data_IF_767633673817
#
_entry.id   IF_767633673817
#
_cell.length_a   1.000
_cell.length_b   1.000
_cell.length_c   1.000
_cell.angle_alpha   90.00
_cell.angle_beta   90.00
_cell.angle_gamma   90.00
#
_symmetry.space_group_name_H-M   'P 1'
#
loop_
_entity.id
_entity.type
_entity.pdbx_description
1 polymer ?
#
# COMPACT_ATOMS: atom_id res chain seq x y z
N UNK A 1 0.09 -12.23 -11.58
CA UNK A 1 0.41 -13.13 -12.50
C UNK A 1 2.43 -12.75 -12.75
N UNK A 2 3.47 -13.82 -12.17
CA UNK A 2 4.56 -13.40 -12.09
C UNK A 2 4.97 -13.15 -13.52
N UNK A 3 5.80 -11.94 -13.58
CA UNK A 3 6.73 -11.54 -14.88
C UNK A 3 7.20 -12.07 -15.39
N UNK A 4 8.06 -13.19 -14.44
CA UNK A 4 8.70 -13.83 -15.01
C UNK A 4 8.00 -15.60 -15.97
N UNK A 5 6.40 -15.46 -15.52
CA UNK A 5 5.62 -16.51 -16.05
C UNK A 5 4.97 -16.03 -17.47
N UNK A 6 5.05 -14.93 -17.46
CA UNK A 6 4.82 -14.30 -18.78
C UNK A 6 5.72 -14.18 -19.57
N UNK A 7 7.10 -14.40 -19.19
CA UNK A 7 8.00 -13.64 -20.40
C UNK A 7 8.39 -15.40 -20.67
N UNK A 8 8.84 -16.42 -19.78
CA UNK A 8 8.74 -18.08 -20.30
C UNK A 8 7.51 -18.03 -21.05
N UNK A 9 6.31 -17.98 -21.16
CA UNK A 9 5.61 -18.26 -21.83
C UNK A 9 5.46 -17.66 -23.14
N UNK A 10 6.33 -16.28 -23.21
CA UNK A 10 6.52 -15.65 -24.64
C UNK A 10 7.23 -16.48 -25.14
N UNK A 11 8.71 -16.43 -24.52
CA UNK A 11 9.95 -17.22 -25.06
C UNK A 11 9.00 -18.69 -25.90
N UNK A 12 8.55 -19.29 -24.64
CA UNK A 12 7.56 -20.60 -25.80
C UNK A 12 6.81 -20.43 -26.59
N UNK A 13 6.25 -19.26 -26.53
CA UNK A 13 5.08 -18.80 -27.86
C UNK A 13 6.07 -18.37 -28.86
N UNK A 14 6.79 -18.05 -29.05
CA UNK A 14 8.14 -17.87 -29.92
C UNK A 14 8.61 -19.19 -30.87
N UNK A 15 7.99 -20.20 -31.30
CA UNK A 15 7.95 -21.15 -31.63
C UNK A 15 9.43 -21.74 -31.60
N UNK A 16 9.47 -22.06 -30.07
CA UNK A 16 10.93 -23.02 -29.97
C UNK A 16 10.93 -24.37 -29.33
N UNK A 17 9.39 -24.95 -29.91
CA UNK A 17 8.73 -26.44 -29.67
C UNK A 17 9.57 -26.71 -30.92
N UNK A 18 10.20 -26.40 -31.61
CA UNK A 18 10.85 -27.30 -32.92
C UNK A 18 12.58 -26.44 -32.86
N UNK A 19 12.86 -26.20 -32.18
CA UNK A 19 14.32 -25.83 -32.62
C UNK A 19 15.16 -26.76 -32.09
N UNK A 20 16.21 -26.51 -32.85
CA UNK A 20 17.84 -27.77 -33.21
C UNK A 20 18.37 -27.46 -32.30
N UNK A 21 18.75 -26.42 -31.69
CA UNK A 21 19.55 -25.40 -30.28
C UNK A 21 20.83 -24.96 -31.18
N UNK A 22 20.72 -24.76 -32.56
CA UNK A 22 22.25 -24.56 -32.91
C UNK A 22 22.71 -23.32 -32.77
N UNK A 23 22.11 -22.64 -32.88
CA UNK A 23 22.31 -20.72 -32.71
C UNK A 23 22.43 -20.24 -31.20
N UNK A 24 23.00 -19.80 -31.03
CA UNK A 24 23.83 -19.22 -29.28
C UNK A 24 22.61 -18.39 -28.94
N UNK A 25 21.17 -17.97 -29.40
CA UNK A 25 20.27 -17.70 -28.67
C UNK A 25 19.29 -18.64 -28.32
N UNK A 26 19.09 -19.28 -29.00
CA UNK A 26 18.65 -20.75 -28.97
C UNK A 26 18.84 -21.47 -28.06
N UNK A 27 19.83 -21.75 -27.54
CA UNK A 27 20.51 -22.08 -26.40
C UNK A 27 20.09 -21.76 -25.59
N UNK A 28 20.63 -20.39 -25.02
CA UNK A 28 20.42 -19.52 -24.17
C UNK A 28 18.54 -19.75 -23.71
N UNK A 29 17.85 -19.23 -24.67
CA UNK A 29 16.85 -19.61 -24.68
C UNK A 29 16.47 -21.01 -23.75
N UNK A 30 16.32 -21.87 -24.39
CA UNK A 30 16.30 -23.37 -24.00
C UNK A 30 17.20 -23.76 -22.89
N UNK A 31 18.21 -23.01 -22.29
CA UNK A 31 18.68 -22.97 -20.56
C UNK A 31 17.91 -21.97 -19.84
N UNK A 32 17.36 -21.13 -20.07
CA UNK A 32 16.26 -21.19 -19.52
C UNK A 32 15.14 -21.75 -19.19
N UNK A 33 14.71 -22.05 -20.41
CA UNK A 33 13.48 -22.90 -19.97
C UNK A 33 13.42 -24.07 -19.57
N UNK A 34 14.50 -24.81 -19.57
CA UNK A 34 14.72 -25.77 -19.13
C UNK A 34 15.19 -25.54 -17.39
N UNK A 35 15.45 -24.48 -17.32
CA UNK A 35 16.06 -24.13 -15.62
C UNK A 35 14.69 -23.82 -14.84
N UNK A 36 13.39 -22.90 -15.46
CA UNK A 36 11.93 -22.53 -15.52
C UNK A 36 11.42 -23.77 -15.08
N UNK A 37 11.48 -24.98 -15.89
CA UNK A 37 10.79 -26.86 -16.05
C UNK A 37 11.33 -27.65 -15.14
N UNK A 38 12.58 -27.37 -15.09
CA UNK A 38 13.31 -28.05 -14.15
C UNK A 38 13.95 -29.37 -14.35
N UNK A 39 14.09 -29.56 -16.24
CA UNK A 39 14.95 -30.47 -16.95
C UNK A 39 16.42 -30.25 -16.83
N UNK A 40 16.80 -31.04 -15.73
CA UNK A 40 18.61 -30.87 -14.97
C UNK A 40 19.01 -31.80 -16.29
N UNK A 41 18.57 -32.72 -17.13
CA UNK A 41 19.15 -33.17 -18.07
C UNK A 41 19.67 -32.20 -19.04
N UNK A 42 18.69 -31.18 -19.86
CA UNK A 42 19.08 -30.55 -20.62
C UNK A 42 19.73 -29.19 -20.55
N UNK A 43 19.98 -28.92 -18.92
CA UNK A 43 20.90 -27.80 -18.16
C UNK A 43 22.13 -28.47 -17.96
N UNK A 44 22.37 -29.19 -17.73
CA UNK A 44 23.67 -29.96 -17.67
C UNK A 44 24.43 -30.07 -18.83
N UNK A 45 23.97 -30.83 -19.83
CA UNK A 45 23.95 -30.89 -21.21
C UNK A 45 24.34 -29.18 -21.65
N UNK A 46 23.44 -28.24 -21.76
CA UNK A 46 23.82 -27.10 -22.02
C UNK A 46 24.93 -26.57 -21.59
N UNK A 47 25.24 -26.50 -20.47
CA UNK A 47 26.45 -26.53 -19.41
C UNK A 47 27.51 -26.61 -20.01
N UNK A 48 27.24 -28.38 -20.40
CA UNK A 48 28.61 -29.01 -20.73
C UNK A 48 28.88 -28.59 -22.51
N UNK A 49 28.12 -27.99 -22.96
CA UNK A 49 28.73 -27.26 -24.54
C UNK A 49 28.43 -25.99 -24.48
N UNK A 50 29.31 -25.85 -23.24
CA UNK A 50 29.48 -23.84 -23.26
C UNK A 50 29.04 -22.90 -23.14
N UNK A 51 27.23 -23.26 -22.83
CA UNK A 51 26.55 -21.91 -22.76
C UNK A 51 26.57 -21.26 -21.72
N UNK A 52 26.96 -19.71 -21.83
CA UNK A 52 27.20 -19.06 -20.50
C UNK A 52 25.65 -18.78 -19.69
N UNK A 53 26.21 -19.55 -18.66
CA UNK A 53 25.20 -19.67 -17.49
C UNK A 53 24.81 -18.05 -17.29
N UNK A 54 25.94 -17.37 -16.96
CA UNK A 54 25.09 -15.91 -16.53
C UNK A 54 24.68 -15.06 -17.85
N UNK A 55 23.94 -15.49 -19.37
CA UNK A 55 23.53 -14.37 -20.17
C UNK A 55 21.94 -14.45 -19.90
N UNK A 56 21.98 -12.80 -20.08
CA UNK A 56 20.55 -12.82 -20.27
C UNK A 56 19.80 -12.52 -21.12
N UNK A 57 18.66 -12.94 -21.13
CA UNK A 57 17.37 -13.24 -22.09
C UNK A 57 16.38 -12.11 -22.27
N UNK A 58 16.13 -11.59 -23.06
CA UNK A 58 15.16 -10.64 -23.32
C UNK A 58 15.19 -9.42 -22.87
N UNK A 59 14.72 -8.04 -23.04
CA UNK A 59 14.70 -7.06 -22.66
C UNK A 59 14.65 -6.48 -21.01
N UNK A 60 14.10 -7.53 -20.63
CA UNK A 60 14.30 -7.51 -18.71
C UNK A 60 15.24 -8.11 -18.24
N UNK A 61 16.03 -8.77 -18.89
CA UNK A 61 17.02 -9.42 -18.57
C UNK A 61 16.81 -10.78 -17.06
N UNK A 62 16.57 -11.54 -17.91
CA UNK A 62 16.08 -13.01 -16.92
C UNK A 62 17.43 -13.87 -17.42
N UNK A 63 17.54 -14.47 -15.54
CA UNK A 63 18.84 -15.39 -16.33
C UNK A 63 19.18 -16.63 -15.38
N UNK A 64 19.00 -17.75 -15.84
CA UNK A 64 18.94 -19.05 -15.81
C UNK A 64 18.39 -19.50 -14.14
N UNK A 65 19.56 -19.00 -13.26
CA UNK A 65 19.44 -19.25 -12.34
C UNK A 65 17.78 -18.22 -10.95
N UNK A 66 17.66 -16.96 -11.80
CA UNK A 66 16.81 -16.44 -11.59
C UNK A 66 15.20 -17.24 -12.11
N UNK A 67 15.30 -18.28 -13.79
CA UNK A 67 13.72 -18.92 -13.74
C UNK A 67 14.11 -20.61 -13.01
N UNK A 68 15.24 -20.95 -11.94
CA UNK A 68 15.28 -21.89 -11.45
C UNK A 68 14.48 -21.80 -10.10
N UNK A 69 14.95 -20.28 -9.30
CA UNK A 69 14.46 -20.12 -7.98
C UNK A 69 13.22 -19.61 -7.98
N UNK A 70 12.70 -19.07 -8.96
CA UNK A 70 11.26 -18.70 -9.27
C UNK A 70 9.82 -20.06 -9.33
N UNK A 71 10.65 -21.11 -9.66
CA UNK A 71 9.94 -22.22 -9.92
C UNK A 71 10.69 -23.42 -8.79
N UNK A 72 11.54 -22.89 -8.16
CA UNK A 72 11.84 -23.81 -6.59
C UNK A 72 12.63 -25.13 -7.02
N UNK A 73 13.18 -25.37 -8.53
CA UNK A 73 13.80 -26.05 -9.29
C UNK A 73 15.78 -26.03 -8.65
N UNK A 74 15.47 -26.91 -7.15
CA UNK A 74 16.81 -26.77 -6.48
C UNK A 74 17.93 -27.73 -7.09
N UNK A 75 17.81 -29.14 -7.67
CA UNK A 75 19.00 -29.46 -8.23
C UNK A 75 19.38 -28.58 -9.63
N UNK A 76 18.50 -28.15 -10.46
CA UNK A 76 18.88 -26.79 -11.33
C UNK A 76 19.66 -25.44 -10.98
N UNK A 77 18.93 -25.45 -9.62
CA UNK A 77 20.17 -23.77 -9.60
C UNK A 77 21.53 -24.56 -8.95
N UNK A 78 21.44 -25.39 -7.87
CA UNK A 78 22.64 -25.76 -7.78
C UNK A 78 23.57 -25.74 -8.82
N UNK A 79 23.08 -26.96 -10.04
CA UNK A 79 23.71 -27.16 -11.04
C UNK A 79 24.22 -25.69 -11.41
N UNK A 80 23.45 -24.78 -11.98
CA UNK A 80 23.74 -23.60 -12.39
C UNK A 80 24.67 -23.11 -11.59
N UNK A 81 24.80 -23.02 -10.18
CA UNK A 81 25.93 -22.20 -9.26
C UNK A 81 27.03 -23.25 -9.18
N UNK A 82 27.13 -24.56 -9.06
CA UNK A 82 28.55 -25.14 -9.70
C UNK A 82 28.88 -24.80 -10.67
N UNK A 83 28.54 -24.48 -12.09
CA UNK A 83 28.51 -24.08 -13.22
C UNK A 83 29.22 -22.47 -13.19
N UNK A 84 29.61 -22.13 -12.58
CA UNK A 84 29.63 -20.68 -12.22
C UNK A 84 28.75 -19.41 -12.31
N UNK A 85 27.28 -20.03 -12.31
CA UNK A 85 26.37 -18.67 -12.16
C UNK A 85 26.80 -17.87 -10.98
N UNK A 86 26.65 -16.41 -11.18
CA UNK A 86 26.99 -15.51 -10.75
C UNK A 86 25.78 -14.62 -9.54
N UNK A 87 25.48 -15.50 -8.54
CA UNK A 87 24.51 -14.91 -7.31
C UNK A 87 23.81 -13.96 -7.13
N UNK A 88 25.29 -13.42 -7.59
CA UNK A 88 24.34 -11.85 -7.74
C UNK A 88 23.69 -11.11 -8.65
N UNK A 89 23.71 -11.64 -9.91
CA UNK A 89 22.83 -11.00 -11.06
C UNK A 89 21.71 -10.38 -10.76
N UNK A 90 21.59 -9.15 -11.14
CA UNK A 90 20.62 -8.16 -11.42
C UNK A 90 19.57 -7.95 -12.40
N UNK A 91 18.49 -8.41 -12.66
CA UNK A 91 17.52 -7.86 -13.95
C UNK A 91 17.41 -6.48 -14.29
N UNK A 92 16.58 -6.14 -14.89
CA UNK A 92 16.51 -4.83 -15.57
C UNK A 92 15.95 -3.83 -14.31
N UNK A 93 15.41 -4.43 -13.53
CA UNK A 93 14.44 -4.09 -12.76
C UNK A 93 15.01 -4.46 -11.14
N UNK A 94 15.93 -4.63 -11.16
CA UNK A 94 17.48 -4.98 -9.87
C UNK A 94 16.86 -6.39 -9.30
N UNK A 95 16.17 -7.33 -10.09
CA UNK A 95 15.55 -8.61 -9.40
C UNK A 95 16.54 -9.49 -9.43
N UNK A 96 16.84 -9.98 -8.22
CA UNK A 96 17.49 -11.20 -8.21
C UNK A 96 17.31 -12.75 -7.98
N UNK A 97 18.12 -13.64 -8.12
CA UNK A 97 17.88 -14.96 -7.63
C UNK A 97 16.46 -15.18 -6.06
N UNK A 98 17.98 -14.87 -5.41
CA UNK A 98 17.58 -14.58 -4.34
C UNK A 98 15.96 -13.67 -3.54
N UNK A 99 15.61 -12.59 -4.32
CA UNK A 99 14.28 -11.82 -4.52
C UNK A 99 13.36 -12.79 -4.95
N UNK A 100 13.56 -13.68 -6.21
CA UNK A 100 12.43 -14.05 -6.46
C UNK A 100 11.96 -15.25 -5.84
N UNK A 101 13.05 -16.47 -4.99
CA UNK A 101 12.73 -17.47 -3.59
C UNK A 101 12.55 -16.44 -2.61
N UNK A 102 12.76 -15.73 -1.98
CA UNK A 102 12.42 -14.74 -1.28
C UNK A 102 10.67 -14.26 -1.37
N UNK A 103 10.41 -13.65 -2.84
CA UNK A 103 8.97 -13.71 -3.18
C UNK A 103 7.83 -14.93 -3.26
N UNK A 104 8.52 -15.73 -4.10
CA UNK A 104 7.63 -17.02 -3.68
C UNK A 104 7.69 -18.04 -2.70
N UNK A 105 8.55 -17.80 -1.93
CA UNK A 105 8.81 -18.46 -0.82
C UNK A 105 9.16 -20.14 -0.57
N UNK A 106 10.41 -20.13 -1.63
CA UNK A 106 10.67 -20.71 -1.82
C UNK A 106 12.35 -21.35 -0.74
N UNK A 107 11.69 -21.66 0.01
CA UNK A 107 12.86 -21.68 1.78
C UNK A 107 13.96 -22.47 1.18
N UNK A 108 13.86 -23.70 0.22
CA UNK A 108 15.09 -24.52 0.11
C UNK A 108 16.12 -23.80 -0.73
N UNK A 109 15.42 -23.12 -1.80
CA UNK A 109 16.42 -22.37 -2.55
C UNK A 109 16.98 -21.20 -2.02
N UNK A 110 16.64 -20.93 -0.76
CA UNK A 110 16.90 -19.77 0.00
C UNK A 110 18.09 -19.91 0.89
N UNK A 111 18.13 -21.41 1.51
CA UNK A 111 18.96 -22.42 1.83
C UNK A 111 19.99 -22.37 1.13
N UNK A 112 19.80 -22.65 -0.69
CA UNK A 112 20.99 -23.00 -1.16
C UNK A 112 21.93 -22.00 -1.76
N UNK A 113 21.03 -20.87 -1.63
CA UNK A 113 21.96 -19.27 -1.94
C UNK A 113 22.52 -18.73 -0.65
N UNK A 114 21.96 -19.22 0.41
CA UNK A 114 22.91 -18.93 1.75
C UNK A 114 24.21 -19.43 1.61
N UNK A 115 24.33 -21.02 1.73
CA UNK A 115 25.10 -21.67 1.59
C UNK A 115 26.33 -21.52 0.15
N UNK A 116 25.78 -20.30 -0.42
CA UNK A 116 26.96 -20.52 -2.08
C UNK A 116 27.05 -18.96 -1.81
N UNK A 117 27.16 -18.29 -0.30
CA UNK A 117 27.41 -17.08 -0.10
C UNK A 117 26.74 -15.67 -0.56
N UNK A 118 25.61 -15.64 -1.18
CA UNK A 118 24.56 -14.69 -1.18
C UNK A 118 24.63 -13.04 0.22
N UNK A 119 25.34 -12.18 -0.64
CA UNK A 119 24.85 -11.20 -0.03
C UNK A 119 23.30 -10.60 0.72
N UNK A 120 23.22 -10.73 1.45
CA UNK A 120 21.73 -10.60 2.28
C UNK A 120 21.35 -9.16 2.47
N UNK A 121 22.22 -8.41 2.18
CA UNK A 121 22.02 -6.95 2.38
C UNK A 121 22.24 -6.32 0.45
N UNK A 122 22.70 -7.12 -0.22
CA UNK A 122 22.25 -6.19 -1.52
C UNK A 122 20.67 -5.83 -1.93
N UNK A 123 20.63 -4.75 -2.37
CA UNK A 123 19.64 -4.13 -2.75
C UNK A 123 19.13 -4.54 -4.22
N UNK A 124 17.95 -4.94 -3.70
CA UNK A 124 17.13 -5.42 -5.23
C UNK A 124 15.69 -4.71 -4.93
N UNK A 125 15.72 -4.80 -5.86
CA UNK A 125 14.18 -3.66 -6.53
C UNK A 125 14.32 -2.40 -7.34
N UNK A 126 13.67 -1.57 -7.73
CA UNK A 126 13.45 -0.15 -8.59
C UNK A 126 13.42 0.58 -6.70
N UNK A 127 12.76 0.09 -5.21
CA UNK A 127 12.74 0.54 -4.48
C UNK A 127 14.14 0.87 -3.49
N UNK A 128 14.89 -0.42 -3.87
CA UNK A 128 16.50 -0.70 -3.05
C UNK A 128 15.94 -1.52 -1.76
N UNK A 129 14.91 -2.40 -1.91
CA UNK A 129 14.81 -3.22 -1.05
C UNK A 129 15.43 -4.61 -0.69
N UNK A 130 15.46 -5.10 1.00
CA UNK A 130 16.37 -6.29 0.68
C UNK A 130 15.64 -7.18 0.81
N UNK A 131 16.04 -8.75 1.02
CA UNK A 131 15.60 -9.85 0.63
C UNK A 131 14.74 -9.97 1.90
N UNK A 132 15.40 -9.88 2.57
CA UNK A 132 14.37 -9.83 4.38
C UNK A 132 13.05 -9.18 4.17
N UNK A 133 13.05 -7.89 3.47
CA UNK A 133 11.79 -7.12 3.13
C UNK A 133 10.86 -7.48 1.80
N UNK A 134 11.25 -8.61 1.39
CA UNK A 134 10.71 -8.86 0.32
C UNK A 134 9.88 -10.51 1.19
N UNK A 135 10.88 -11.02 1.70
CA UNK A 135 10.09 -11.92 2.43
C UNK A 135 9.04 -11.89 3.16
N UNK A 136 9.18 -10.80 3.84
CA UNK A 136 7.96 -10.26 5.32
C UNK A 136 7.21 -9.72 4.47
N UNK A 137 7.13 -8.77 2.95
CA UNK A 137 6.06 -8.53 2.50
C UNK A 137 4.57 -9.72 2.17
N UNK A 138 5.72 -10.92 1.69
CA UNK A 138 4.92 -11.78 1.26
C UNK A 138 4.39 -12.99 2.54
N UNK A 139 4.68 -12.08 3.69
CA UNK A 139 4.60 -13.10 4.87
C UNK A 139 5.16 -14.25 5.50
N UNK A 140 6.29 -14.59 4.72
CA UNK A 140 7.18 -15.93 4.73
C UNK A 140 7.88 -15.90 5.67
N UNK A 141 7.30 -16.27 7.15
CA UNK A 141 7.94 -16.51 8.08
C UNK A 141 9.49 -16.87 8.62
N UNK A 142 8.84 -18.15 7.54
CA UNK A 142 9.87 -19.37 8.12
C UNK A 142 11.24 -19.04 7.15
N UNK A 143 11.13 -18.20 6.31
CA UNK A 143 12.51 -17.23 5.25
C UNK A 143 12.73 -15.78 5.92
N UNK A 144 11.96 -15.64 6.74
CA UNK A 144 12.66 -14.29 7.90
C UNK A 144 13.10 -14.68 8.48
N UNK A 145 12.83 -15.88 9.34
CA UNK A 145 13.33 -16.26 10.66
C UNK A 145 14.99 -16.77 10.00
N UNK A 146 14.88 -17.85 9.09
CA UNK A 146 16.36 -17.92 8.47
C UNK A 146 17.08 -16.97 8.39
N UNK A 147 16.85 -15.56 7.78
CA UNK A 147 17.35 -14.67 6.92
C UNK A 147 18.12 -13.99 8.38
N UNK A 148 17.08 -13.62 9.43
CA UNK A 148 17.78 -13.25 10.81
C UNK A 148 18.74 -13.36 11.41
N UNK A 149 18.65 -15.15 11.28
CA UNK A 149 19.68 -16.14 11.83
C UNK A 149 20.73 -16.08 10.71
N UNK A 150 20.85 -16.10 9.90
CA UNK A 150 22.10 -15.45 9.35
C UNK A 150 22.47 -14.41 8.78
N UNK A 151 21.78 -13.16 9.42
CA UNK A 151 22.81 -12.32 10.23
C UNK A 151 22.13 -10.96 9.03
N UNK A 152 20.95 -11.33 8.25
CA UNK A 152 20.21 -10.65 7.75
C UNK A 152 20.12 -8.55 8.94
N UNK A 153 20.24 -7.74 8.47
CA UNK A 153 19.93 -6.49 9.18
C UNK A 153 18.20 -6.04 8.77
N UNK A 154 17.86 -6.34 10.39
CA UNK A 154 16.48 -6.32 10.33
C UNK A 154 15.74 -5.29 10.14
N UNK A 155 16.94 -3.95 10.26
CA UNK A 155 16.46 -1.98 10.49
C UNK A 155 17.23 -1.85 8.86
N UNK A 156 17.33 -2.31 8.41
CA UNK A 156 17.56 -1.52 6.89
C UNK A 156 16.74 -1.04 5.60
N UNK A 157 16.34 0.73 5.90
CA UNK A 157 15.10 0.50 5.07
C UNK A 157 15.51 0.75 3.26
N UNK A 158 14.43 0.87 2.64
CA UNK A 158 14.61 1.05 1.68
C UNK A 158 14.51 2.15 1.22
N UNK A 159 14.33 3.07 -0.06
CA UNK A 159 14.63 4.08 -0.42
C UNK A 159 13.22 5.50 -0.29
N UNK A 160 12.11 4.63 0.82
CA UNK A 160 11.15 5.44 1.11
C UNK A 160 11.28 5.57 2.64
N UNK A 161 11.97 4.78 3.21
CA UNK A 161 12.52 4.56 4.78
C UNK A 161 11.39 3.08 5.19
N UNK A 162 10.61 2.44 4.43
CA UNK A 162 10.14 1.13 5.05
C UNK A 162 11.32 0.33 5.21
N UNK A 163 10.92 -0.48 6.02
CA UNK A 163 12.02 -1.83 6.96
C UNK A 163 10.87 -2.75 6.51
N UNK A 164 11.31 -4.31 6.74
CA UNK A 164 10.72 -5.64 6.86
C UNK A 164 9.42 -5.43 7.89
N UNK A 165 9.55 -4.68 8.78
CA UNK A 165 8.45 -4.10 9.73
C UNK A 165 7.37 -3.61 9.27
N UNK A 166 7.72 -2.47 8.85
CA UNK A 166 6.61 -1.65 7.58
C UNK A 166 5.85 -2.87 6.61
N UNK A 167 6.29 -3.62 6.01
CA UNK A 167 5.97 -4.37 5.12
C UNK A 167 5.42 -5.47 6.24
N UNK A 168 5.63 -6.14 6.77
CA UNK A 168 5.28 -7.29 7.63
C UNK A 168 3.62 -6.67 8.07
N UNK A 169 3.58 -5.52 8.76
CA UNK A 169 2.43 -5.13 9.20
C UNK A 169 1.56 -4.27 8.30
N UNK A 170 1.74 -3.76 7.10
CA UNK A 170 0.82 -3.39 6.11
C UNK A 170 0.15 -4.52 5.39
N UNK A 171 0.51 -5.83 5.17
CA UNK A 171 0.27 -6.53 4.56
C UNK A 171 -0.38 -8.14 5.87
N UNK A 172 -0.74 -7.53 6.52
CA UNK A 172 -1.12 -8.07 8.05
C UNK A 172 -0.55 -9.25 8.34
N UNK A 173 0.99 -9.43 8.32
CA UNK A 173 1.18 -10.58 8.38
C UNK A 173 1.64 -10.19 9.65
N UNK A 174 0.73 -10.95 11.03
CA UNK A 174 1.47 -10.95 12.01
C UNK A 174 2.65 -12.19 12.58
N UNK A 175 2.51 -13.02 12.46
CA UNK A 175 3.76 -14.10 12.73
C UNK A 175 4.72 -13.40 12.28
N UNK A 176 5.50 -12.82 10.92
CA UNK A 176 6.40 -12.32 10.68
C UNK A 176 6.59 -10.91 11.42
N UNK A 177 5.54 -9.76 11.64
CA UNK A 177 6.13 -8.77 12.94
C UNK A 177 6.36 -9.09 13.80
N UNK A 178 5.55 -10.64 14.64
CA UNK A 178 6.19 -11.05 15.89
C UNK A 178 7.68 -11.32 15.59
N UNK A 179 8.37 -11.86 14.28
CA UNK A 179 9.26 -12.77 14.50
C UNK A 179 10.28 -11.38 13.92
N UNK A 180 10.14 -10.54 13.82
CA UNK A 180 10.71 -9.26 13.65
C UNK A 180 11.27 -8.98 14.75
N UNK A 181 9.88 -8.06 15.32
CA UNK A 181 10.11 -7.79 16.80
C UNK A 181 11.09 -8.52 17.83
N UNK A 182 11.03 -10.01 17.73
CA UNK A 182 11.63 -10.64 18.69
C UNK A 182 13.55 -10.65 18.67
N UNK A 183 13.34 -10.26 17.09
CA UNK A 183 14.90 -9.91 16.15
C UNK A 183 15.11 -8.53 16.50
N UNK A 184 14.79 -7.65 16.91
CA UNK A 184 15.24 -6.46 17.30
C UNK A 184 15.24 -5.19 16.36
N UNK A 185 13.68 -5.69 15.33
CA UNK A 185 13.21 -4.68 14.79
C UNK A 185 12.74 -3.70 15.57
N UNK A 186 13.50 -2.01 14.67
CA UNK A 186 12.77 -0.66 15.71
C UNK A 186 11.22 -0.90 14.97
N UNK A 187 10.39 -1.12 16.17
CA UNK A 187 9.34 -0.82 16.34
C UNK A 187 8.63 0.57 16.26
N UNK A 188 9.04 1.55 16.25
CA UNK A 188 8.96 2.65 16.10
C UNK A 188 9.31 3.43 14.63
N UNK A 189 9.89 2.57 14.18
CA UNK A 189 10.94 3.05 12.56
C UNK A 189 10.07 3.86 12.10
N UNK A 190 10.20 4.94 11.44
CA UNK A 190 9.24 6.20 10.55
C UNK A 190 9.92 5.88 9.24
N UNK A 191 8.60 5.98 8.19
CA UNK A 191 9.20 6.03 6.62
C UNK A 191 9.38 7.50 6.61
N UNK A 192 9.71 7.93 5.54
CA UNK A 192 9.78 9.11 4.62
C UNK A 192 8.58 10.38 5.20
N UNK A 193 7.42 9.85 5.32
CA UNK A 193 6.13 10.55 5.28
C UNK A 193 6.00 10.19 6.97
N UNK A 194 7.51 10.03 7.78
CA UNK A 194 6.85 9.85 9.46
C UNK A 194 5.84 8.82 9.61
N UNK A 195 5.67 7.96 9.14
CA UNK A 195 4.57 6.50 9.39
C UNK A 195 5.25 5.84 9.90
N UNK A 196 5.10 5.53 11.09
CA UNK A 196 5.16 4.11 12.01
C UNK A 196 4.59 2.83 11.54
N UNK A 197 4.91 1.78 12.00
CA UNK A 197 4.20 0.35 11.53
C UNK A 197 2.73 0.15 12.72
N UNK A 198 2.95 1.14 13.59
CA UNK A 198 1.60 1.13 14.56
C UNK A 198 0.42 1.78 13.91
N UNK A 199 0.82 2.98 12.91
CA UNK A 199 0.23 4.13 11.61
C UNK A 199 -0.34 3.06 10.95
N UNK A 200 0.32 2.59 10.19
CA UNK A 200 -0.01 1.30 9.44
C UNK A 200 -1.08 0.26 9.89
N UNK A 201 -0.36 -0.59 10.68
CA UNK A 201 -1.85 -1.52 11.45
C UNK A 201 -2.82 -0.50 11.96
N UNK A 202 -3.27 0.56 12.66
CA UNK A 202 -3.87 1.57 12.63
C UNK A 202 -5.34 1.39 11.28
N UNK A 203 -4.52 1.41 10.14
CA UNK A 203 -5.33 1.27 8.50
C UNK A 203 -5.74 0.17 8.06
N UNK A 204 -5.30 -1.36 9.23
CA UNK A 204 -5.68 -2.35 8.78
C UNK A 204 -7.06 -3.12 9.25
N UNK A 205 -7.67 -4.43 8.38
CA UNK A 205 -9.42 -4.69 8.65
C UNK A 205 -8.77 -5.42 10.01
N UNK A 206 -7.38 -5.10 10.97
CA UNK A 206 -7.27 -6.20 11.88
C UNK A 206 -7.13 -5.55 13.55
N UNK A 207 -7.04 -6.01 14.51
CA UNK A 207 -7.10 -5.05 15.63
C UNK A 207 -5.54 -5.99 16.36
N UNK A 208 -6.07 -7.30 15.76
CA UNK A 208 -4.89 -8.01 16.46
C UNK A 208 -3.60 -7.32 16.36
N UNK A 209 -3.04 -7.05 15.55
CA UNK A 209 -1.73 -6.12 15.05
C UNK A 209 -1.57 -5.08 15.68
N UNK A 210 -2.50 -3.79 15.83
CA UNK A 210 -2.86 -3.23 17.12
C UNK A 210 -2.11 -3.42 18.35
N UNK A 211 -3.16 -4.31 18.62
CA UNK A 211 -3.12 -4.72 20.26
C UNK A 211 -1.49 -5.56 19.87
N UNK A 212 -1.24 -6.53 19.49
CA UNK A 212 0.20 -7.29 19.50
C UNK A 212 1.18 -5.75 19.53
N UNK A 213 1.55 -5.24 18.56
CA UNK A 213 2.23 -3.88 18.86
C UNK A 213 2.52 -2.88 19.85
N UNK A 214 1.04 -2.48 20.28
CA UNK A 214 0.87 -1.99 21.42
C UNK A 214 1.39 -3.23 22.89
N UNK A 215 1.56 -4.35 22.84
CA UNK A 215 1.76 -5.40 23.97
C UNK A 215 3.52 -4.82 23.65
N UNK A 216 4.10 -4.58 22.69
CA UNK A 216 5.66 -4.90 22.50
C UNK A 216 5.90 -3.07 22.58
N UNK A 217 5.17 -2.36 23.26
CA UNK A 217 5.52 -0.54 23.91
C UNK A 217 5.50 0.09 22.35
N UNK A 218 4.84 -0.03 21.47
CA UNK A 218 4.67 0.72 20.12
C UNK A 218 4.16 2.38 20.50
N UNK A 219 4.84 3.23 20.43
CA UNK A 219 4.77 4.66 20.47
C UNK A 219 3.46 5.17 19.82
N UNK A 220 2.64 4.92 20.69
CA UNK A 220 1.05 5.29 20.27
C UNK A 220 0.85 6.32 19.45
N UNK A 221 1.74 7.18 20.41
CA UNK A 221 0.96 9.03 20.49
C UNK A 221 1.74 9.55 19.02
N UNK A 222 2.98 8.78 17.94
CA UNK A 222 3.66 9.36 17.11
C UNK A 222 2.72 9.91 16.45
N UNK A 223 3.23 11.42 15.60
CA UNK A 223 2.48 11.67 14.53
C UNK A 223 3.80 11.71 13.53
N UNK A 224 2.88 11.34 11.98
CA UNK A 224 3.24 11.41 10.60
C UNK A 224 3.82 12.86 10.43
N UNK A 225 4.64 13.39 9.27
CA UNK A 225 4.90 14.69 9.00
C UNK A 225 4.14 15.76 8.48
N UNK A 226 3.04 15.14 8.56
CA UNK A 226 1.59 15.71 8.14
C UNK A 226 0.69 16.06 9.45
N UNK A 227 1.33 15.00 10.74
CA UNK A 227 0.93 15.83 11.94
C UNK A 227 0.15 14.82 12.37
N UNK A 228 -0.61 14.06 11.47
CA UNK A 228 -1.74 12.93 11.51
C UNK A 228 -0.66 11.70 12.36
N UNK A 229 -1.86 10.85 13.68
CA UNK A 229 -1.62 10.25 14.52
C UNK A 229 -2.21 8.96 14.13
N UNK A 230 -2.13 7.82 14.74
CA UNK A 230 -2.61 6.75 14.41
C UNK A 230 -4.41 6.86 14.14
N UNK A 231 -5.24 7.20 14.95
CA UNK A 231 -6.74 7.47 14.47
C UNK A 231 -7.29 8.37 13.78
N UNK A 232 -6.33 8.83 12.83
CA UNK A 232 -6.22 9.24 11.83
C UNK A 232 -6.35 8.02 10.76
N UNK A 233 -5.42 7.69 10.52
CA UNK A 233 -5.61 6.12 9.54
C UNK A 233 -6.22 5.21 9.81
N UNK A 234 -6.81 4.90 11.12
CA UNK A 234 -8.18 4.15 11.90
C UNK A 234 -9.23 4.78 11.03
N UNK A 235 -9.33 5.71 11.01
CA UNK A 235 -10.73 6.38 10.62
C UNK A 235 -10.82 6.64 8.88
N UNK A 236 -9.67 6.35 8.38
CA UNK A 236 -10.01 6.01 6.69
C UNK A 236 -9.97 4.55 6.43
N UNK A 237 -9.36 3.73 7.69
CA UNK A 237 -9.45 2.27 7.00
C UNK A 237 -10.68 1.36 6.72
N UNK A 238 -11.84 2.16 7.73
CA UNK A 238 -12.88 1.84 7.97
C UNK A 238 -13.16 0.60 8.92
N UNK A 239 -11.97 0.17 9.63
CA UNK A 239 -12.46 -0.33 10.63
C UNK A 239 -12.39 0.25 12.01
N UNK A 240 -13.94 -0.08 12.19
CA UNK A 240 -14.44 0.70 13.94
C UNK A 240 -13.69 0.07 14.80
N UNK A 241 -13.46 -1.32 14.78
CA UNK A 241 -12.86 -2.18 16.29
C UNK A 241 -11.07 -1.43 16.13
N UNK A 242 -10.32 -0.52 15.27
CA UNK A 242 -9.36 -0.03 15.78
C UNK A 242 -9.26 1.22 16.09
N UNK A 243 -10.44 2.04 15.57
CA UNK A 243 -11.20 3.75 16.02
C UNK A 243 -11.29 3.28 17.77
N UNK A 244 -12.58 2.64 17.78
CA UNK A 244 -12.86 2.33 19.55
C UNK A 244 -11.17 1.98 20.14
N UNK A 245 -10.65 1.06 19.77
CA UNK A 245 -9.42 0.66 20.17
C UNK A 245 -8.28 2.01 20.57
N UNK A 246 -8.41 2.75 19.73
CA UNK A 246 -7.28 3.94 19.70
C UNK A 246 -7.86 5.03 21.03
N UNK A 247 -9.04 5.18 20.88
CA UNK A 247 -10.24 6.07 21.91
C UNK A 247 -9.56 5.42 23.10
N UNK A 248 -10.19 4.07 23.00
CA UNK A 248 -9.81 3.42 24.62
C UNK A 248 -7.57 3.76 25.12
N UNK A 249 -7.19 3.77 24.45
CA UNK A 249 -5.53 3.78 24.46
C UNK A 249 -5.41 5.25 24.51
N UNK A 250 -6.25 6.67 24.51
CA UNK A 250 -6.40 7.53 25.01
C UNK A 250 -5.88 8.67 23.94
N UNK A 251 -6.02 8.28 22.76
CA UNK A 251 -6.08 9.35 21.46
C UNK A 251 -7.14 10.23 21.74
N UNK A 252 -6.68 10.96 21.47
CA UNK A 252 -7.31 12.82 21.37
C UNK A 252 -8.39 12.56 19.93
N UNK A 253 -9.56 12.29 20.07
CA UNK A 253 -10.96 12.76 18.97
C UNK A 253 -10.68 13.64 18.35
N UNK A 254 -10.18 15.00 18.93
CA UNK A 254 -10.60 15.68 18.21
C UNK A 254 -9.05 16.40 17.71
N UNK A 255 -7.82 15.42 17.64
CA UNK A 255 -6.43 15.94 17.79
C UNK A 255 -6.89 16.71 15.83
N UNK A 256 -5.49 17.31 15.74
CA UNK A 256 -5.55 18.18 14.78
C UNK A 256 -3.79 17.85 14.03
N UNK A 257 -3.94 17.65 12.54
CA UNK A 257 -2.87 17.70 11.81
C UNK A 257 -2.67 19.07 11.64
N UNK A 258 -1.36 18.88 10.45
CA UNK A 258 -1.09 20.21 10.13
C UNK A 258 -1.53 21.54 9.17
N UNK A 259 -3.30 20.79 8.39
CA UNK A 259 -3.59 21.19 7.84
C UNK A 259 -5.33 21.34 8.72
N UNK A 260 -5.13 20.97 9.96
CA UNK A 260 -6.11 21.43 10.80
C UNK A 260 -7.05 20.45 10.58
N UNK A 261 -6.97 18.94 9.67
CA UNK A 261 -7.78 17.86 9.50
C UNK A 261 -8.31 17.16 11.08
N UNK A 262 -9.21 17.12 11.27
CA UNK A 262 -9.56 16.24 12.48
C UNK A 262 -10.05 14.72 12.26
N UNK A 263 -10.06 13.70 13.12
CA UNK A 263 -10.55 11.65 12.31
C UNK A 263 -11.72 11.99 12.07
N UNK A 264 -12.36 13.03 12.77
CA UNK A 264 -14.27 13.03 12.10
C UNK A 264 -13.90 13.30 10.57
N UNK A 265 -13.02 14.37 9.99
CA UNK A 265 -12.83 15.10 8.70
C UNK A 265 -12.65 14.11 7.86
N UNK A 266 -11.61 12.96 8.09
CA UNK A 266 -10.96 11.60 7.67
C UNK A 266 -12.15 10.71 7.17
N UNK A 267 -12.72 10.50 8.25
CA UNK A 267 -13.73 9.14 8.44
C UNK A 267 -14.63 9.69 7.34
N UNK A 268 -15.65 11.14 7.33
CA UNK A 268 -16.64 11.58 6.19
C UNK A 268 -16.18 11.63 5.26
N UNK A 269 -14.52 12.16 4.44
CA UNK A 269 -13.88 12.12 3.27
C UNK A 269 -14.00 10.60 2.60
N UNK A 270 -13.50 9.93 3.65
CA UNK A 270 -14.03 8.16 3.37
C UNK A 270 -14.78 7.59 2.97
N UNK A 271 -16.44 8.56 3.65
CA UNK A 271 -17.87 7.68 3.18
C UNK A 271 -17.97 6.50 4.81
N UNK A 272 -16.72 6.58 5.58
CA UNK A 272 -17.09 5.35 6.23
C UNK A 272 -18.18 6.34 7.90
N UNK A 273 -19.47 6.20 7.51
CA UNK A 273 -20.97 6.30 7.85
C UNK A 273 -20.60 5.97 9.19
N UNK A 274 -20.39 4.73 9.62
CA UNK A 274 -20.18 3.99 10.85
C UNK A 274 -19.24 4.79 12.13
N UNK A 275 -18.44 4.77 11.10
CA UNK A 275 -16.96 5.32 11.90
C UNK A 275 -17.37 6.81 12.64
N UNK A 276 -18.26 8.20 11.48
CA UNK A 276 -18.65 8.76 11.56
C UNK A 276 -19.95 8.76 12.85
N UNK A 277 -20.31 8.27 12.83
CA UNK A 277 -21.43 7.98 13.93
C UNK A 277 -21.19 7.55 15.39
N UNK A 278 -20.21 6.72 14.99
CA UNK A 278 -19.49 6.61 16.13
C UNK A 278 -18.39 7.73 17.15
N UNK A 279 -17.77 8.31 16.41
CA UNK A 279 -16.93 9.49 16.93
C UNK A 279 -17.82 10.63 17.25
N UNK A 280 -18.71 10.90 16.76
CA UNK A 280 -20.20 12.09 17.14
C UNK A 280 -20.58 11.86 18.32
N UNK A 281 -20.65 10.34 18.59
CA UNK A 281 -21.26 10.05 19.51
C UNK A 281 -20.84 10.04 21.15
N UNK A 282 -19.15 9.84 20.62
CA UNK A 282 -18.65 9.98 21.61
C UNK A 282 -17.66 11.50 22.14
N UNK A 283 -17.96 12.51 21.19
CA UNK A 283 -17.74 13.49 21.71
C UNK A 283 -16.87 14.41 20.18
N UNK A 284 -16.81 13.74 19.41
CA UNK A 284 -16.05 14.59 18.20
C UNK A 284 -16.40 15.80 18.03
N UNK A 285 -15.97 17.10 17.45
CA UNK A 285 -16.76 18.12 17.38
C UNK A 285 -17.01 18.19 15.48
N UNK A 286 -18.30 18.52 15.28
CA UNK A 286 -19.41 18.40 14.34
C UNK A 286 -18.46 19.60 13.31
N UNK A 287 -18.19 20.59 13.76
CA UNK A 287 -17.81 22.13 13.26
C UNK A 287 -16.44 22.33 12.63
N UNK A 288 -15.39 21.39 13.55
CA UNK A 288 -14.26 21.95 13.05
C UNK A 288 -13.57 22.10 11.78
N UNK A 289 -13.34 23.77 11.06
CA UNK A 289 -12.68 23.76 9.87
C UNK A 289 -11.24 23.26 10.10
N UNK A 290 -11.19 23.10 8.33
CA UNK A 290 -9.57 22.85 7.79
C UNK A 290 -8.80 24.15 7.76
N UNK A 291 -8.21 24.49 7.31
CA UNK A 291 -6.81 25.51 6.71
C UNK A 291 -7.58 25.99 5.66
N UNK A 292 -8.97 25.39 4.82
CA UNK A 292 -9.31 26.31 3.63
C UNK A 292 -11.26 26.38 4.17
N UNK A 293 -11.09 26.13 5.92
CA UNK A 293 -12.46 26.41 6.18
C UNK A 293 -13.12 25.64 6.03
N UNK A 294 -13.03 24.42 5.82
CA UNK A 294 -14.19 23.43 5.06
C UNK A 294 -14.36 22.78 6.53
N UNK A 295 -15.12 22.26 6.92
CA UNK A 295 -15.69 21.89 7.82
C UNK A 295 -16.09 20.06 7.11
N UNK A 296 -16.34 19.09 8.46
CA UNK A 296 -16.46 18.05 8.05
C UNK A 296 -18.37 17.68 6.90
N UNK A 297 -19.24 18.75 6.71
CA UNK A 297 -20.36 18.91 6.34
C UNK A 297 -19.43 18.91 4.49
N UNK A 298 -18.70 20.10 4.27
CA UNK A 298 -18.11 20.31 3.11
C UNK A 298 -17.75 19.02 3.01
N UNK A 299 -16.81 18.03 3.10
CA UNK A 299 -16.35 17.09 2.77
C UNK A 299 -17.01 16.16 2.47
N UNK A 300 -18.53 15.90 2.87
CA UNK A 300 -19.93 15.11 3.27
C UNK A 300 -20.18 15.55 2.00
N UNK A 301 -20.76 16.90 1.40
CA UNK A 301 -21.11 17.62 0.17
C UNK A 301 -20.16 17.39 -0.67
N UNK A 302 -18.83 17.34 -0.90
CA UNK A 302 -17.93 17.73 -1.94
C UNK A 302 -18.35 15.74 -2.32
N UNK A 303 -17.68 14.99 -1.89
CA UNK A 303 -17.87 13.64 -1.90
C UNK A 303 -18.69 12.54 -1.62
N UNK A 304 -20.23 13.63 -1.86
CA UNK A 304 -21.40 13.07 -2.33
C UNK A 304 -22.28 11.79 -1.26
N UNK A 305 -21.83 11.94 -0.31
CA UNK A 305 -22.09 11.45 0.98
C UNK A 305 -22.96 11.42 1.87
N UNK A 306 -24.43 11.30 1.20
CA UNK A 306 -25.90 11.73 1.21
C UNK A 306 -25.96 11.42 2.88
N UNK A 307 -25.89 9.97 3.07
CA UNK A 307 -26.40 10.10 4.47
C UNK A 307 -25.50 10.21 5.60
N UNK A 308 -24.02 10.69 5.57
CA UNK A 308 -23.05 11.31 5.94
C UNK A 308 -23.13 12.59 6.68
N UNK A 309 -23.54 13.49 4.95
CA UNK A 309 -23.95 14.86 5.36
C UNK A 309 -25.40 15.00 6.07
N UNK A 310 -26.65 14.60 5.49
CA UNK A 310 -27.44 14.28 6.52
C UNK A 310 -27.50 13.85 7.99
N UNK A 311 -26.48 13.14 8.73
CA UNK A 311 -26.58 12.64 9.83
C UNK A 311 -25.62 14.28 10.04
N UNK A 312 -24.48 14.54 9.98
CA UNK A 312 -23.66 16.18 10.23
C UNK A 312 -24.80 17.08 10.13
N UNK A 313 -26.04 17.35 9.74
CA UNK A 313 -26.84 17.99 10.05
C UNK A 313 -28.13 17.75 10.85
N UNK A 314 -28.13 16.38 11.08
CA UNK A 314 -29.16 16.24 12.19
C UNK A 314 -28.52 16.23 13.58
N UNK A 315 -27.35 16.08 13.72
CA UNK A 315 -26.28 16.52 15.21
C UNK A 315 -25.78 17.88 14.99
N UNK A 316 -26.29 19.15 14.08
CA UNK A 316 -26.44 20.08 14.51
C UNK A 316 -24.69 20.99 13.81
N UNK A 317 -24.68 20.12 12.25
CA UNK A 317 -23.37 20.89 11.82
C UNK A 317 -23.95 22.45 11.09
N UNK A 318 -23.29 23.40 11.33
CA UNK A 318 -24.13 24.72 11.19
C UNK A 318 -23.90 24.46 9.33
N UNK A 319 -25.25 24.39 8.81
CA UNK A 319 -25.44 24.20 7.12
C UNK A 319 -25.09 25.66 6.00
N UNK A 320 -25.15 26.63 6.64
CA UNK A 320 -25.04 27.85 6.05
C UNK A 320 -23.44 28.36 6.83
N UNK A 321 -22.38 27.73 6.90
CA UNK A 321 -21.29 27.66 7.34
C UNK A 321 -20.35 27.79 6.14
N UNK A 322 -19.29 28.95 6.16
CA UNK A 322 -19.10 29.35 4.83
C UNK A 322 -17.37 29.12 5.12
N UNK A 323 -16.71 28.64 4.27
CA UNK A 323 -14.91 28.51 3.53
C UNK A 323 -14.43 29.57 3.94
N UNK A 324 -13.04 29.99 3.56
CA UNK A 324 -12.29 31.25 3.53
C UNK A 324 -12.75 31.83 2.25
N UNK A 325 -13.18 31.21 1.34
CA UNK A 325 -13.60 31.90 0.30
C UNK A 325 -15.68 32.32 0.10
N UNK A 326 -15.81 32.23 1.59
CA UNK A 326 -17.51 32.53 1.38
C UNK A 326 -18.20 31.21 0.65
N UNK A 327 -17.50 30.54 0.25
CA UNK A 327 -18.08 29.02 -0.05
C UNK A 327 -18.86 28.61 0.56
N UNK A 328 -20.57 28.39 0.35
CA UNK A 328 -21.36 27.65 1.00
C UNK A 328 -21.04 25.71 1.23
N UNK A 329 -21.82 24.63 2.00
CA UNK A 329 -22.00 23.20 1.30
C UNK A 329 -22.64 22.98 0.46
N UNK A 330 -23.91 24.25 0.58
CA UNK A 330 -24.64 23.99 -0.96
C UNK A 330 -24.64 24.36 -2.53
N UNK A 331 -23.19 25.32 -2.03
CA UNK A 331 -23.07 25.77 -3.23
C UNK A 331 -21.93 24.64 -3.91
N UNK A 332 -21.19 23.72 -3.07
CA UNK A 332 -20.09 22.73 -3.05
C UNK A 332 -20.80 21.39 -3.81
N UNK A 333 -22.53 21.25 -3.32
CA UNK A 333 -23.33 20.10 -3.73
C UNK A 333 -23.29 20.40 -4.92
N UNK A 334 -24.03 21.52 -5.15
CA UNK A 334 -24.48 21.98 -6.46
C UNK A 334 -23.50 21.87 -7.23
N UNK A 335 -22.15 22.35 -7.03
CA UNK A 335 -21.15 22.31 -8.03
C UNK A 335 -20.81 20.32 -8.52
N UNK A 336 -21.03 20.23 -7.39
CA UNK A 336 -20.72 18.95 -7.63
C UNK A 336 -21.61 17.57 -8.31
N UNK A 337 -22.64 18.13 -8.49
CA UNK A 337 -23.88 17.42 -8.92
C UNK A 337 -24.79 16.61 -8.18
N UNK A 338 -24.57 16.69 -6.91
CA UNK A 338 -25.33 15.65 -5.75
C UNK A 338 -26.37 16.19 -5.89
N UNK A 339 -27.35 16.09 -6.09
CA UNK A 339 -29.08 16.44 -6.19
C UNK A 339 -29.75 15.83 -4.92
N UNK A 340 -29.22 15.19 -4.18
CA UNK A 340 -30.20 14.38 -3.32
C UNK A 340 -29.84 15.22 -1.92
N UNK A 341 -28.31 15.65 -2.14
CA UNK A 341 -27.70 16.13 -0.98
C UNK A 341 -28.36 18.14 -1.29
N UNK A 342 -27.97 18.74 -2.39
CA UNK A 342 -28.61 19.73 -2.61
C UNK A 342 -30.58 20.02 -2.09
N UNK A 343 -31.32 19.02 -2.38
CA UNK A 343 -32.50 18.95 -1.72
C UNK A 343 -32.68 19.17 -0.20
N UNK A 344 -32.01 17.82 0.27
CA UNK A 344 -31.72 18.21 1.80
C UNK A 344 -31.17 19.02 2.40
N UNK A 345 -30.25 19.78 1.91
CA UNK A 345 -29.45 20.55 2.07
C UNK A 345 -30.68 22.21 2.23
N UNK A 346 -31.62 22.15 1.51
CA UNK A 346 -32.40 23.41 0.86
C UNK A 346 -33.42 23.19 1.92
N UNK A 347 -34.01 21.80 2.56
CA UNK A 347 -35.22 21.12 3.23
C UNK A 347 -34.57 21.79 4.01
N UNK A 348 -33.42 21.59 4.90
CA UNK A 348 -33.26 21.86 6.01
C UNK A 348 -32.27 23.02 6.12
N UNK A 349 -32.81 24.12 5.24
CA UNK A 349 -32.79 25.43 5.64
C UNK A 349 -31.39 26.27 5.13
N UNK A 350 -30.78 25.64 4.18
CA UNK A 350 -29.76 26.06 3.86
C UNK A 350 -30.27 27.21 2.68
N UNK A 351 -28.99 28.60 2.74
CA UNK A 351 -29.02 29.77 2.30
C UNK A 351 -29.37 29.86 0.76
N UNK A 352 -30.03 29.17 0.32
CA UNK A 352 -30.29 29.62 -1.63
C UNK A 352 -29.41 30.55 -2.55
N UNK A 353 -29.83 32.13 -1.59
CA UNK A 353 -29.11 33.00 -1.66
C UNK A 353 -27.69 33.41 -1.54
N UNK A 354 -27.25 32.99 -0.85
CA UNK A 354 -25.71 33.11 -0.33
C UNK A 354 -25.15 33.29 -1.65
N UNK A 355 -23.81 33.85 -1.31
CA UNK A 355 -22.85 34.06 -2.31
C UNK A 355 -21.73 34.02 -1.82
N UNK A 356 -20.59 34.07 -2.60
CA UNK A 356 -19.61 33.43 -2.38
C UNK A 356 -18.66 34.41 -2.95
N UNK A 357 -17.12 34.58 -2.66
CA UNK A 357 -16.03 35.46 -3.26
C UNK A 357 -16.14 36.36 -4.75
N UNK A 358 -16.92 35.43 -5.66
CA UNK A 358 -17.29 36.11 -6.57
C UNK A 358 -18.19 36.76 -7.26
N UNK A 359 -19.30 36.01 -6.13
CA UNK A 359 -21.05 36.72 -5.72
C UNK A 359 -21.62 35.40 -6.48
N UNK A 360 -20.76 34.63 -6.81
CA UNK A 360 -22.09 33.30 -6.98
C UNK A 360 -22.78 32.29 -5.99
N UNK A 361 -24.00 32.18 -6.52
CA UNK A 361 -24.60 31.53 -6.05
C UNK A 361 -24.23 29.76 -6.26
N UNK A 362 -25.17 29.19 -4.93
CA UNK A 362 -25.66 27.34 -5.67
C UNK A 362 -25.68 27.32 -6.98
N UNK A 363 -27.02 28.24 -7.27
CA UNK A 363 -27.60 27.74 -8.85
C UNK A 363 -26.35 28.71 -10.08
N UNK A 364 -25.31 28.92 -9.50
CA UNK A 364 -24.22 29.76 -10.48
C UNK A 364 -23.32 28.72 -10.68
N UNK A 365 -23.05 27.97 -9.38
CA UNK A 365 -22.49 26.85 -9.48
C UNK A 365 -22.95 25.53 -9.93
N UNK A 366 -24.16 25.43 -9.82
CA UNK A 366 -24.30 23.99 -10.61
C UNK A 366 -24.31 24.88 -12.19
N UNK A 367 -24.72 25.76 -12.84
CA UNK A 367 -24.60 25.78 -13.94
C UNK A 367 -23.47 25.93 -14.56
N UNK A 368 -22.36 26.70 -13.88
CA UNK A 368 -20.86 26.21 -14.45
C UNK A 368 -20.11 25.02 -14.70
N UNK A 369 -21.08 24.15 -13.85
CA UNK A 369 -20.87 22.71 -13.84
C UNK A 369 -21.76 21.84 -14.67
N UNK A 370 -22.40 22.04 -15.41
CA UNK A 370 -23.30 22.20 -16.48
C UNK A 370 -24.49 21.03 -15.69
N UNK A 371 -25.01 21.04 -14.04
CA UNK A 371 -25.82 20.15 -13.92
C UNK A 371 -27.28 21.13 -14.07
N UNK A 372 -28.12 20.68 -14.79
CA UNK A 372 -29.56 21.27 -15.47
C UNK A 372 -30.94 20.41 -14.49
N UNK A 373 -30.51 19.90 -13.61
CA UNK A 373 -31.41 19.24 -13.21
C UNK A 373 -31.56 19.87 -11.63
N UNK A 374 -29.99 20.08 -10.90
CA UNK A 374 -30.09 21.17 -9.74
C UNK A 374 -30.46 22.10 -10.28
N UNK A 375 -30.07 22.84 -11.52
CA UNK A 375 -30.55 24.38 -11.45
C UNK A 375 -31.86 24.69 -12.04
N UNK A 376 -32.78 23.52 -12.27
CA UNK A 376 -34.36 23.14 -12.43
C UNK A 376 -35.09 23.18 -10.60
N UNK A 377 -33.98 22.61 -9.90
CA UNK A 377 -34.39 22.58 -8.75
C UNK A 377 -34.46 24.11 -7.82
N UNK A 378 -33.20 24.30 -8.02
CA UNK A 378 -32.87 25.91 -7.55
C UNK A 378 -33.94 27.29 -8.06
N UNK A 379 -34.50 27.19 -9.28
CA UNK A 379 -35.06 28.10 -9.94
C UNK A 379 -36.19 27.94 -8.95
N UNK A 380 -36.83 27.37 -8.32
CA UNK A 380 -38.26 27.06 -7.53
C UNK A 380 -38.13 27.72 -5.93
N UNK A 381 -36.85 28.54 -5.98
CA UNK A 381 -36.61 29.22 -4.83
C UNK A 381 -36.25 31.02 -5.22
#
# INVERSE_FOLDING_TARGET
MNHIKKIVLLILGLGFLGCTGTRPEEKQALLISASYHGDIETVNRLIAEGVDVNARMGKDGIFALQAAANQNQIAVAEALLNAGADIHLLSSTLWSAMAEACYEGHINIVYLLVEHGVNLEQKVTSNISTVLSIAASQGHADIVSYLLQKGANVNDPDKDGWTALHYAVRNESLETAKILIVNNANINAKDKAGKSPFMLAAQSANVEMLTYLQSQKADISAKDKAGGNALFYACGGGNIENVKFLLEAGLDINSRDKNLWTPLAVAVKQGQFSIVKYLIEKGAEIDPPDTTGWTPLFHACREGHYEIAKYLVEKGANINRTSIHQVTPLMLAAHEGNLDIVKMLVEKGANVHAKDEDGWKAIDSARAAKHTHIVNYLKQF
#
